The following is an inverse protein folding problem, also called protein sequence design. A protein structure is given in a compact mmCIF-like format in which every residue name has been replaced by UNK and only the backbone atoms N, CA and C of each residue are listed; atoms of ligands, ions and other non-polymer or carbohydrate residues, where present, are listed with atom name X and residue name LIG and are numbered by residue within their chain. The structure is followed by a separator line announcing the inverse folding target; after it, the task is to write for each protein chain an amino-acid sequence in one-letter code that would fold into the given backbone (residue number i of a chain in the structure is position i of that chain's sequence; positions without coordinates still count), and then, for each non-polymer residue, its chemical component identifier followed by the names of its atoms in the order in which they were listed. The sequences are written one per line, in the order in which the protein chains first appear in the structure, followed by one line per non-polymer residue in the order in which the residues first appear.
data_IF_524558749465
#
_entry.id   IF_524558749465
#
_cell.length_a   1.000
_cell.length_b   1.000
_cell.length_c   1.000
_cell.angle_alpha   90.00
_cell.angle_beta   90.00
_cell.angle_gamma   90.00
#
_symmetry.space_group_name_H-M   'P 1'
#
loop_
_entity.id
_entity.type
_entity.pdbx_description
1 polymer ?
#
# COMPACT_ATOMS: atom_id res chain seq x y z
N UNK A 1 -9.55 -14.81 -5.00
CA UNK A 1 -9.95 -14.24 -3.57
C UNK A 1 -9.02 -12.47 -3.86
N UNK A 2 -9.73 -11.69 -4.21
CA UNK A 2 -9.24 -9.96 -4.28
C UNK A 2 -9.02 -9.86 -3.01
N UNK A 3 -7.79 -9.18 -3.08
CA UNK A 3 -7.15 -8.12 -2.01
C UNK A 3 -7.54 -7.26 -1.87
N UNK A 4 -8.72 -6.61 -0.69
CA UNK A 4 -8.93 -5.08 -0.53
C UNK A 4 -7.47 -4.30 -0.12
N UNK A 5 -7.35 -3.28 -0.81
CA UNK A 5 -6.28 -2.16 -0.35
C UNK A 5 -6.86 -1.31 0.86
N UNK A 6 -5.66 -2.06 1.95
CA UNK A 6 -5.60 -1.94 3.22
C UNK A 6 -4.38 -1.36 4.18
N UNK A 7 -4.45 -0.76 4.67
CA UNK A 7 -3.01 -0.48 5.68
C UNK A 7 -3.42 -0.81 7.17
N UNK A 8 -2.36 -1.36 7.55
CA UNK A 8 -2.34 -1.67 8.96
C UNK A 8 -1.02 -1.15 9.42
N UNK A 9 -1.08 -0.43 10.52
CA UNK A 9 -0.25 0.43 11.32
C UNK A 9 -0.35 -0.07 13.11
N UNK A 10 0.54 -1.01 13.38
CA UNK A 10 0.63 -1.46 14.93
C UNK A 10 2.01 -0.88 15.61
N UNK A 11 1.63 -0.37 16.68
CA UNK A 11 2.51 0.60 17.38
C UNK A 11 2.71 -0.05 18.56
N UNK A 12 3.71 -0.61 19.40
CA UNK A 12 4.26 -1.13 20.14
C UNK A 12 4.90 0.45 20.87
N UNK A 13 4.16 0.41 21.96
CA UNK A 13 5.20 2.07 22.79
C UNK A 13 5.28 1.66 24.01
N UNK A 14 7.15 1.49 24.33
CA UNK A 14 7.69 1.94 25.46
C UNK A 14 7.56 2.88 25.96
N UNK A 15 7.27 3.52 27.21
CA UNK A 15 7.18 4.53 27.54
C UNK A 15 9.00 4.45 28.32
N UNK A 16 9.97 4.86 28.19
CA UNK A 16 11.45 4.89 28.68
C UNK A 16 11.34 6.57 29.43
N UNK A 17 11.37 5.91 30.58
CA UNK A 17 11.55 7.19 31.70
C UNK A 17 13.23 7.59 32.02
N UNK A 18 13.23 8.56 30.67
CA UNK A 18 14.54 9.02 31.29
C UNK A 18 14.56 9.78 32.48
N UNK A 19 15.64 8.90 33.46
CA UNK A 19 16.40 9.20 34.77
C UNK A 19 16.81 9.99 34.60
N UNK A 20 16.95 11.43 34.04
CA UNK A 20 18.14 12.61 34.45
C UNK A 20 19.11 12.43 35.56
N UNK A 21 20.35 12.26 35.56
CA UNK A 21 21.06 12.65 36.67
C UNK A 21 21.17 13.66 37.08
N UNK A 22 20.59 14.75 38.04
CA UNK A 22 21.03 15.21 38.47
C UNK A 22 21.88 15.57 39.74
N UNK A 23 23.55 15.99 38.83
CA UNK A 23 24.49 16.14 40.08
C UNK A 23 24.35 17.26 40.66
N UNK A 24 23.74 17.58 41.90
CA UNK A 24 23.73 18.20 43.27
C UNK A 24 25.02 17.74 44.01
N UNK A 25 25.92 18.26 44.31
CA UNK A 25 26.73 18.35 45.75
C UNK A 25 26.26 18.91 46.84
N UNK A 26 25.93 17.98 48.13
CA UNK A 26 25.80 18.32 49.21
C UNK A 26 24.87 18.72 49.97
N UNK A 27 24.40 17.66 50.51
CA UNK A 27 24.24 18.20 52.31
C UNK A 27 22.25 18.81 52.64
N UNK A 28 21.61 17.96 52.46
CA UNK A 28 20.40 17.65 53.90
C UNK A 28 20.03 16.61 53.91
N UNK A 29 19.09 16.12 55.30
CA UNK A 29 18.51 14.88 55.62
C UNK A 29 17.30 14.63 55.13
N UNK A 30 16.96 13.16 55.55
CA UNK A 30 16.08 12.41 55.41
C UNK A 30 14.76 13.07 54.65
N UNK A 31 14.58 11.91 54.10
CA UNK A 31 13.00 11.16 53.57
C UNK A 31 13.29 10.09 52.49
N UNK A 32 12.78 9.05 52.61
CA UNK A 32 12.94 7.88 52.09
C UNK A 32 12.62 7.58 50.46
N UNK A 33 13.11 6.96 49.44
CA UNK A 33 12.89 7.20 48.39
C UNK A 33 12.85 5.44 48.10
N UNK A 34 11.49 4.75 47.83
CA UNK A 34 11.14 3.80 47.81
C UNK A 34 11.37 4.07 45.95
N UNK A 35 12.30 3.16 45.88
CA UNK A 35 12.70 2.90 44.22
C UNK A 35 11.99 2.36 43.68
N UNK A 36 10.86 3.11 43.34
CA UNK A 36 9.73 2.32 42.39
C UNK A 36 10.38 2.09 41.07
N UNK A 37 10.69 0.77 41.13
CA UNK A 37 11.23 -0.01 39.51
C UNK A 37 10.19 0.30 38.97
N UNK A 38 10.00 0.99 38.38
CA UNK A 38 8.92 1.28 37.21
C UNK A 38 9.63 0.24 36.26
N UNK A 39 8.70 -0.91 36.15
CA UNK A 39 8.92 -1.95 35.27
C UNK A 39 8.37 -1.67 33.70
N UNK A 40 8.88 -1.50 32.72
CA UNK A 40 8.64 -0.91 31.73
C UNK A 40 6.94 -1.53 31.01
N UNK A 41 6.00 -1.15 31.76
CA UNK A 41 4.67 -1.35 31.30
C UNK A 41 4.63 -1.47 29.71
N UNK A 42 4.61 -2.84 29.16
CA UNK A 42 4.24 -3.21 27.80
C UNK A 42 3.08 -2.73 27.44
N UNK A 43 2.97 -1.05 26.81
CA UNK A 43 1.92 -1.24 26.44
C UNK A 43 0.91 -2.15 24.99
N UNK A 44 -0.49 -2.74 25.56
CA UNK A 44 -0.36 -3.42 24.28
C UNK A 44 -0.28 -2.75 23.13
N UNK A 45 -0.30 -3.63 22.18
CA UNK A 45 -0.02 -3.12 20.85
C UNK A 45 -1.24 -2.56 20.12
N UNK A 46 -1.18 -1.14 19.86
CA UNK A 46 -2.60 -0.75 19.36
C UNK A 46 -2.30 -1.09 17.66
N UNK A 47 -3.28 -1.12 17.38
CA UNK A 47 -3.65 -1.83 15.96
C UNK A 47 -4.17 -0.63 15.13
N UNK A 48 -4.19 -0.01 14.02
CA UNK A 48 -4.67 1.08 13.49
C UNK A 48 -5.06 0.48 12.12
N UNK A 49 -6.29 0.57 11.29
CA UNK A 49 -6.50 0.01 9.77
C UNK A 49 -6.51 1.53 9.28
N UNK A 50 -6.24 1.60 7.91
CA UNK A 50 -6.57 2.46 7.23
C UNK A 50 -7.40 1.87 5.98
N UNK A 51 -8.24 2.74 4.98
CA UNK A 51 -8.74 1.96 3.86
C UNK A 51 -9.05 3.50 2.91
N UNK A 52 -9.05 2.52 1.73
CA UNK A 52 -9.12 3.98 0.55
C UNK A 52 -10.54 4.84 0.77
N UNK A 53 -10.21 5.99 1.21
CA UNK A 53 -11.67 6.99 1.02
C UNK A 53 -10.99 8.11 -0.20
N UNK A 54 -9.98 8.07 -1.26
CA UNK A 54 -9.66 9.33 -2.36
C UNK A 54 -8.72 10.44 -1.62
N UNK A 55 -8.18 10.15 -0.29
CA UNK A 55 -7.30 11.31 0.37
C UNK A 55 -6.41 10.20 0.99
N UNK A 56 -5.14 11.30 0.85
CA UNK A 56 -4.37 10.54 1.88
C UNK A 56 -4.64 10.98 3.41
N UNK A 57 -4.25 10.23 4.09
CA UNK A 57 -4.27 10.55 6.09
C UNK A 57 -3.36 10.49 6.91
N UNK A 58 -3.96 10.41 7.56
CA UNK A 58 -2.63 11.07 8.73
C UNK A 58 -2.02 10.10 9.87
N UNK A 59 -1.38 9.84 10.39
CA UNK A 59 -1.35 9.02 11.90
C UNK A 59 -0.25 9.47 12.29
N UNK A 60 -0.33 9.95 13.82
CA UNK A 60 1.11 9.96 14.84
C UNK A 60 1.19 9.28 15.72
N UNK A 61 2.91 8.94 15.97
CA UNK A 61 3.20 8.15 16.60
C UNK A 61 3.68 8.52 17.90
N UNK A 62 3.53 8.04 19.31
CA UNK A 62 4.46 8.70 20.37
C UNK A 62 6.02 8.57 19.97
N UNK A 63 7.14 9.43 20.52
CA UNK A 63 8.34 8.88 20.99
C UNK A 63 8.41 7.48 21.24
N UNK A 64 9.93 7.11 20.81
CA UNK A 64 10.06 5.08 21.77
C UNK A 64 9.26 4.25 20.92
N UNK A 65 7.80 4.59 20.14
CA UNK A 65 7.15 3.44 19.74
C UNK A 65 7.81 2.78 18.52
N UNK A 66 7.59 1.43 18.27
CA UNK A 66 8.30 0.55 17.89
C UNK A 66 6.70 0.48 16.73
N UNK A 67 6.88 0.40 15.26
CA UNK A 67 5.89 0.48 14.06
C UNK A 67 5.96 -0.69 13.02
N UNK A 68 5.25 -1.63 13.32
CA UNK A 68 4.65 -2.22 12.48
C UNK A 68 3.62 -2.02 11.47
N UNK A 69 4.04 -2.07 10.01
CA UNK A 69 3.70 -1.30 8.75
C UNK A 69 3.35 -2.98 7.78
N UNK A 70 1.41 -3.07 7.55
CA UNK A 70 0.94 -3.60 6.50
C UNK A 70 0.82 -3.30 5.66
N UNK A 71 1.18 -2.71 4.42
CA UNK A 71 1.02 -2.22 3.47
C UNK A 71 0.03 -3.10 2.10
N UNK A 72 -1.10 -3.16 1.68
CA UNK A 72 -1.71 -3.41 0.56
C UNK A 72 -1.99 -2.81 -0.05
N UNK A 73 -1.12 -3.07 -1.74
CA UNK A 73 -1.83 -2.46 -3.06
C UNK A 73 -2.80 -2.35 -3.21
N UNK A 74 -3.91 -1.89 -4.16
CA UNK A 74 -4.96 -1.80 -5.01
C UNK A 74 -4.25 -2.99 -6.07
N UNK A 75 -5.49 -3.90 -6.32
CA UNK A 75 -5.34 -4.74 -7.63
C UNK A 75 -6.18 -3.69 -8.80
N UNK A 76 -5.56 -4.08 -10.40
CA UNK A 76 -5.79 -3.87 -11.69
C UNK A 76 -7.85 -4.67 -11.45
N UNK A 77 -8.38 -3.63 -12.78
CA UNK A 77 -9.21 -4.19 -13.17
C UNK A 77 -9.41 -5.36 -13.85
N UNK A 78 -10.61 -5.69 -13.93
CA UNK A 78 -10.87 -7.00 -14.85
C UNK A 78 -11.86 -6.15 -15.61
N UNK A 79 -12.21 -7.01 -16.80
CA UNK A 79 -12.92 -6.43 -17.73
C UNK A 79 -13.87 -7.75 -17.76
N UNK A 80 -15.60 -7.57 -17.73
CA UNK A 80 -16.16 -8.56 -17.73
C UNK A 80 -17.61 -8.45 -18.52
N UNK A 81 -17.21 -7.83 -19.67
CA UNK A 81 -18.17 -7.66 -20.99
C UNK A 81 -18.65 -8.84 -21.79
N UNK A 82 -17.72 -9.66 -22.07
CA UNK A 82 -17.84 -10.25 -23.15
C UNK A 82 -17.45 -11.69 -23.41
N UNK A 83 -15.55 -10.95 -22.57
CA UNK A 83 -14.27 -12.21 -22.18
C UNK A 83 -13.63 -11.78 -21.14
N UNK A 84 -13.32 -12.38 -20.20
CA UNK A 84 -12.66 -12.45 -19.15
C UNK A 84 -11.41 -12.22 -18.90
N UNK A 85 -10.87 -11.29 -18.38
CA UNK A 85 -9.53 -10.84 -18.14
C UNK A 85 -9.47 -10.29 -17.09
N UNK A 86 -8.79 -11.47 -16.32
CA UNK A 86 -8.42 -11.22 -14.65
C UNK A 86 -7.37 -9.63 -14.83
N UNK A 87 -7.83 -8.35 -13.64
CA UNK A 87 -6.79 -7.46 -13.16
C UNK A 87 -5.94 -8.64 -12.24
N UNK A 88 -4.86 -7.71 -12.32
CA UNK A 88 -3.26 -8.41 -11.20
C UNK A 88 -3.91 -7.82 -10.07
N UNK A 89 -3.20 -8.72 -9.00
CA UNK A 89 -3.55 -8.48 -7.09
C UNK A 89 -2.60 -7.26 -7.13
N UNK A 90 -2.33 -6.31 -6.01
CA UNK A 90 -1.69 -5.54 -5.63
C UNK A 90 -0.67 -6.41 -4.50
N UNK A 91 0.89 -5.81 -4.60
CA UNK A 91 1.60 -5.98 -3.66
C UNK A 91 1.21 -6.02 -2.78
N UNK A 92 2.15 -6.62 -1.42
CA UNK A 92 2.13 -6.53 -0.01
C UNK A 92 3.18 -6.46 0.72
N UNK A 93 3.28 -5.15 1.03
CA UNK A 93 5.07 -5.09 1.90
C UNK A 93 4.49 -5.04 3.35
N UNK A 94 5.49 -5.94 4.24
CA UNK A 94 5.35 -5.98 5.71
C UNK A 94 6.65 -5.41 6.19
N UNK A 95 6.87 -4.47 6.95
CA UNK A 95 8.17 -3.96 7.31
C UNK A 95 7.95 -3.37 8.58
N UNK A 96 8.97 -3.13 10.06
CA UNK A 96 9.09 -2.12 10.86
C UNK A 96 9.99 -1.65 11.16
N UNK A 97 9.37 -0.47 11.44
CA UNK A 97 10.18 1.11 11.43
C UNK A 97 10.63 1.01 13.17
N UNK A 98 12.37 1.17 12.96
CA UNK A 98 12.87 1.47 14.31
C UNK A 98 11.82 2.81 15.02
N UNK A 99 12.49 2.49 16.13
CA UNK A 99 12.12 3.32 17.39
C UNK A 99 11.66 4.71 16.69
N UNK A 100 11.08 5.90 17.13
CA UNK A 100 11.24 6.90 16.63
C UNK A 100 11.33 7.81 17.90
N UNK A 101 12.61 8.82 17.51
CA UNK A 101 13.09 9.60 18.71
C UNK A 101 12.51 10.81 19.45
N UNK A 102 11.04 11.27 18.61
CA UNK A 102 10.25 11.57 19.05
C UNK A 102 9.14 11.81 17.95
N UNK A 103 7.78 12.63 18.27
CA UNK A 103 6.54 12.08 18.32
C UNK A 103 6.60 12.20 16.56
N UNK A 104 6.24 11.04 15.50
CA UNK A 104 6.25 11.53 14.40
C UNK A 104 5.15 11.32 13.56
N UNK A 105 4.56 12.06 12.37
CA UNK A 105 3.34 12.02 11.73
C UNK A 105 3.63 11.40 10.48
N UNK A 106 3.11 10.23 10.01
CA UNK A 106 3.14 9.35 9.30
C UNK A 106 1.74 9.77 8.23
N UNK A 107 2.12 10.10 6.79
CA UNK A 107 0.88 10.19 5.85
C UNK A 107 1.23 9.10 5.16
N UNK A 108 -0.44 8.46 5.04
CA UNK A 108 -0.75 7.16 4.52
C UNK A 108 -1.82 7.68 3.38
N UNK A 109 -1.40 6.92 2.81
CA UNK A 109 -2.17 6.40 1.18
C UNK A 109 -2.20 5.13 1.10
N UNK A 110 -3.49 5.13 1.03
CA UNK A 110 -3.96 3.91 0.47
C UNK A 110 -4.65 3.17 -0.89
N UNK A 111 -3.92 2.61 -1.66
CA UNK A 111 -4.13 2.80 -3.16
C UNK A 111 -5.69 2.45 -3.43
N UNK A 112 -6.20 2.88 -4.74
CA UNK A 112 -7.39 2.83 -5.17
C UNK A 112 -7.62 1.56 -6.39
N UNK A 113 -8.42 1.17 -6.58
CA UNK A 113 -8.23 0.09 -7.67
C UNK A 113 -8.88 0.84 -9.29
N UNK A 114 -8.21 0.09 -10.16
CA UNK A 114 -8.18 0.56 -11.32
C UNK A 114 -9.62 0.74 -12.15
N UNK A 115 -9.98 1.45 -12.86
CA UNK A 115 -11.24 1.30 -13.44
C UNK A 115 -11.66 0.17 -14.54
N UNK A 116 -12.63 0.01 -14.66
CA UNK A 116 -13.15 -1.31 -16.00
C UNK A 116 -12.73 -0.68 -17.20
N UNK A 117 -12.59 -1.43 -18.27
CA UNK A 117 -12.44 -1.03 -19.88
C UNK A 117 -13.62 -1.36 -20.84
N UNK A 118 -14.76 -1.95 -19.61
CA UNK A 118 -15.95 -1.79 -20.83
C UNK A 118 -16.44 -0.53 -21.34
N UNK A 119 -15.86 0.31 -22.35
CA UNK A 119 -16.39 1.68 -22.59
C UNK A 119 -16.41 1.51 -23.75
N UNK A 120 -17.41 1.84 -24.55
CA UNK A 120 -17.10 2.20 -26.06
C UNK A 120 -16.35 3.31 -26.70
N UNK A 121 -15.68 4.21 -25.74
CA UNK A 121 -15.41 5.58 -25.48
C UNK A 121 -13.97 5.32 -26.05
N UNK A 122 -13.19 3.88 -26.45
CA UNK A 122 -11.76 4.01 -26.94
C UNK A 122 -10.81 4.33 -26.16
N UNK A 123 -10.98 4.49 -24.53
CA UNK A 123 -10.60 5.43 -23.35
C UNK A 123 -9.81 4.31 -22.42
N UNK A 124 -10.42 3.15 -22.50
CA UNK A 124 -9.71 2.04 -21.19
C UNK A 124 -10.37 2.80 -19.74
N UNK A 125 -10.06 1.94 -19.19
CA UNK A 125 -10.01 1.59 -17.94
C UNK A 125 -9.10 2.95 -17.05
N UNK A 126 -10.03 3.75 -16.19
CA UNK A 126 -9.04 4.90 -15.54
C UNK A 126 -8.30 4.16 -14.57
N UNK A 127 -7.17 4.90 -14.39
CA UNK A 127 -5.94 4.46 -13.42
C UNK A 127 -6.08 4.44 -11.71
N UNK A 128 -6.01 3.56 -11.68
CA UNK A 128 -6.10 3.46 -9.59
C UNK A 128 -5.63 4.57 -9.34
N UNK A 129 -5.80 5.48 -8.05
CA UNK A 129 -5.64 6.22 -6.98
C UNK A 129 -4.33 5.98 -6.39
N UNK A 130 -2.89 7.07 -6.75
CA UNK A 130 -1.56 7.12 -6.12
C UNK A 130 -1.15 6.17 -7.20
N UNK A 131 -1.07 6.49 -8.21
CA UNK A 131 -0.22 6.14 -9.21
C UNK A 131 -0.45 4.41 -10.46
N UNK A 132 -1.97 4.42 -10.44
CA UNK A 132 -2.47 3.52 -11.11
C UNK A 132 -2.15 3.78 -12.71
N UNK A 133 -1.62 2.69 -13.78
CA UNK A 133 -1.92 2.91 -15.02
C UNK A 133 -3.09 2.99 -15.82
N UNK A 134 -3.52 3.80 -16.68
CA UNK A 134 -4.63 3.85 -17.49
C UNK A 134 -4.83 2.42 -18.54
N UNK A 135 -5.97 1.39 -18.58
CA UNK A 135 -5.83 0.76 -19.95
C UNK A 135 -5.90 1.27 -21.06
N UNK A 136 -5.28 0.40 -21.73
CA UNK A 136 -5.27 0.36 -23.09
C UNK A 136 -6.23 0.28 -23.98
N UNK A 137 -6.19 1.59 -25.53
CA UNK A 137 -7.54 1.52 -25.66
C UNK A 137 -7.26 0.44 -26.77
N UNK A 138 -8.38 -0.45 -27.45
CA UNK A 138 -8.89 -1.46 -28.60
C UNK A 138 -8.36 -0.58 -29.65
N UNK A 139 -8.01 -0.25 -30.91
CA UNK A 139 -8.03 0.79 -31.88
C UNK A 139 -8.57 -0.27 -33.03
N UNK A 140 -10.08 -1.01 -33.06
CA UNK A 140 -10.53 -1.62 -33.66
C UNK A 140 -12.16 -1.26 -33.53
N UNK A 141 -12.70 -0.24 -34.40
CA UNK A 141 -13.29 0.66 -34.19
C UNK A 141 -15.31 -0.54 -34.65
N UNK A 142 -15.97 -0.28 -33.60
CA UNK A 142 -17.10 -0.91 -33.03
C UNK A 142 -17.06 -2.14 -32.65
N UNK A 143 -15.86 -3.10 -32.55
CA UNK A 143 -15.57 -4.26 -32.63
C UNK A 143 -14.88 -4.79 -31.45
N UNK A 144 -14.70 -4.18 -30.29
CA UNK A 144 -13.70 -4.28 -29.31
C UNK A 144 -14.32 -3.83 -27.95
N UNK A 145 -13.42 -4.08 -26.80
CA UNK A 145 -13.38 -3.60 -25.59
C UNK A 145 -12.34 -3.02 -24.60
N UNK A 146 -12.03 -1.74 -24.33
CA UNK A 146 -10.53 -1.35 -23.83
C UNK A 146 -10.16 -2.34 -22.45
N UNK A 147 -8.93 -2.27 -22.60
CA UNK A 147 -7.96 -3.22 -21.26
C UNK A 147 -8.85 -2.24 -19.97
N UNK A 148 -8.68 -2.68 -18.50
CA UNK A 148 -8.77 -2.51 -17.44
C UNK A 148 -7.87 -1.29 -17.14
N UNK A 149 -7.89 -0.73 -15.88
CA UNK A 149 -6.82 0.34 -15.22
C UNK A 149 -5.79 -0.56 -14.34
N UNK A 150 -4.78 0.03 -14.21
CA UNK A 150 -3.73 -0.82 -13.13
C UNK A 150 -4.57 -0.26 -11.62
N UNK A 151 -4.48 -0.93 -10.75
CA UNK A 151 -4.32 -0.24 -9.42
C UNK A 151 -3.28 0.19 -9.00
N UNK A 152 -3.74 1.25 -8.09
CA UNK A 152 -2.55 2.28 -7.04
C UNK A 152 -1.74 1.46 -5.92
N UNK A 153 -1.02 2.28 -5.83
CA UNK A 153 -0.09 1.54 -4.45
C UNK A 153 -0.33 2.01 -3.51
N UNK A 154 -0.01 1.44 -2.03
CA UNK A 154 -0.43 1.81 -1.04
C UNK A 154 1.31 2.27 -0.43
N UNK A 155 0.86 3.24 0.38
CA UNK A 155 2.59 3.75 0.74
C UNK A 155 2.14 4.66 2.17
N UNK A 156 3.53 4.90 2.95
CA UNK A 156 3.92 5.23 4.27
C UNK A 156 4.98 6.23 3.94
N UNK A 157 4.47 7.82 4.25
CA UNK A 157 5.62 8.43 4.43
C UNK A 157 5.77 9.11 5.66
N UNK A 158 6.89 10.14 5.99
CA UNK A 158 7.05 10.59 6.96
C UNK A 158 8.20 12.00 6.74
N UNK A 159 7.86 13.34 7.28
CA UNK A 159 8.78 14.40 6.47
C UNK A 159 8.43 14.31 5.03
N UNK A 160 7.89 13.93 4.21
CA UNK A 160 8.26 13.95 2.90
C UNK A 160 8.78 13.02 2.01
N UNK A 161 9.45 12.26 2.85
CA UNK A 161 9.74 11.13 2.31
C UNK A 161 8.91 9.81 2.55
N UNK A 162 9.24 8.76 1.34
CA UNK A 162 8.63 7.76 1.05
C UNK A 162 9.52 6.63 1.76
N UNK A 163 8.73 6.06 2.62
CA UNK A 163 9.07 4.79 3.75
C UNK A 163 8.67 3.63 3.05
N UNK A 164 7.48 3.20 2.99
CA UNK A 164 7.16 1.92 2.28
C UNK A 164 5.97 2.55 1.28
N UNK A 165 6.50 1.35 0.33
CA UNK A 165 5.30 1.43 -0.70
C UNK A 165 5.11 0.03 -1.12
N UNK A 166 3.75 -0.49 -1.15
CA UNK A 166 3.17 -1.51 -1.87
C UNK A 166 2.72 -1.42 -3.31
N UNK A 167 2.85 -1.95 -4.22
CA UNK A 167 2.61 -1.98 -5.33
C UNK A 167 1.24 -2.13 -5.93
N UNK A 168 0.89 -1.43 -6.90
CA UNK A 168 -0.73 -1.67 -7.39
C UNK A 168 -0.27 -3.34 -8.76
N UNK A 169 -1.28 -3.71 -8.93
CA UNK A 169 -1.52 -4.64 -9.68
C UNK A 169 -1.83 -4.14 -11.35
N UNK A 170 -1.82 -5.10 -12.31
CA UNK A 170 -1.88 -4.39 -13.05
C UNK A 170 -3.41 -4.45 -14.07
N UNK A 171 -3.85 -4.10 -14.89
CA UNK A 171 -4.94 -3.74 -15.28
C UNK A 171 -5.17 -5.27 -16.65
N UNK A 172 -6.67 -5.61 -16.70
CA UNK A 172 -6.60 -6.82 -17.50
C UNK A 172 -6.83 -6.04 -19.23
N UNK A 173 -6.13 -7.11 -20.07
CA UNK A 173 -5.43 -6.17 -21.30
C UNK A 173 -7.17 -6.12 -22.37
N UNK A 174 -7.17 -5.79 -23.30
CA UNK A 174 -8.51 -5.17 -24.18
C UNK A 174 -8.72 -6.45 -25.05
N UNK A 175 -10.35 -6.30 -25.73
CA UNK A 175 -10.25 -7.71 -26.30
C UNK A 175 -11.14 -7.34 -27.47
N UNK A 176 -11.45 -7.95 -29.10
CA UNK A 176 -12.19 -7.83 -29.67
C UNK A 176 -13.11 -8.81 -29.89
N UNK A 177 -14.18 -8.82 -30.39
CA UNK A 177 -15.57 -8.87 -30.58
C UNK A 177 -15.24 -10.08 -31.51
N UNK A 178 -15.65 -11.40 -30.58
CA UNK A 178 -15.45 -12.99 -31.22
C UNK A 178 -14.43 -13.42 -31.34
N UNK A 179 -13.16 -12.61 -30.27
CA UNK A 179 -12.09 -12.94 -29.89
C UNK A 179 -11.50 -14.09 -29.22
N UNK A 180 -10.48 -14.71 -28.86
CA UNK A 180 -10.25 -15.17 -27.58
C UNK A 180 -9.77 -14.61 -25.86
N UNK A 181 -10.85 -15.13 -24.66
CA UNK A 181 -10.38 -14.06 -23.75
C UNK A 181 -8.62 -13.25 -23.25
N UNK A 182 -8.85 -12.49 -22.95
CA UNK A 182 -7.76 -11.18 -22.74
C UNK A 182 -7.09 -12.01 -21.61
N UNK A 183 -5.62 -10.88 -22.28
CA UNK A 183 -4.82 -10.99 -21.29
C UNK A 183 -4.93 -10.80 -19.92
N UNK A 184 -4.52 -11.48 -18.32
CA UNK A 184 -4.59 -11.16 -17.40
C UNK A 184 -3.04 -10.02 -17.16
N UNK A 185 -3.60 -8.82 -16.53
CA UNK A 185 -2.73 -8.28 -15.58
C UNK A 185 -1.57 -8.84 -14.62
N UNK A 186 -0.55 -8.10 -14.44
CA UNK A 186 0.64 -9.16 -14.05
C UNK A 186 0.42 -8.26 -12.57
N UNK A 187 0.55 -9.90 -11.28
CA UNK A 187 0.35 -9.01 -9.93
C UNK A 187 1.43 -8.25 -9.75
N UNK A 188 1.47 -7.13 -8.24
CA UNK A 188 2.38 -6.44 -7.68
C UNK A 188 3.62 -7.04 -7.21
N UNK A 189 4.59 -6.79 -7.59
CA UNK A 189 5.77 -7.46 -6.55
C UNK A 189 5.84 -7.43 -4.73
N UNK A 190 5.88 -7.96 -3.91
CA UNK A 190 5.99 -8.06 -2.68
C UNK A 190 7.18 -7.73 -2.13
N UNK A 191 7.18 -7.21 -1.09
CA UNK A 191 8.04 -6.86 0.20
C UNK A 191 9.65 -6.27 -0.79
N UNK A 192 9.38 -5.41 -1.86
CA UNK A 192 10.75 -5.28 -2.47
C UNK A 192 10.96 -6.05 -4.08
N UNK A 193 10.52 -6.70 -4.06
CA UNK A 193 10.40 -7.71 -5.26
C UNK A 193 9.78 -6.39 -6.65
N UNK A 194 10.09 -6.82 -7.77
CA UNK A 194 9.55 -6.31 -9.36
C UNK A 194 7.71 -7.51 -9.07
N UNK A 195 7.20 -6.24 -10.15
CA UNK A 195 6.36 -7.13 -9.89
C UNK A 195 5.86 -7.60 -10.89
N UNK A 196 5.24 -8.99 -11.31
CA UNK A 196 5.52 -9.70 -12.49
C UNK A 196 4.56 -8.63 -14.01
N UNK A 197 4.65 -9.50 -14.89
CA UNK A 197 4.33 -8.80 -16.61
C UNK A 197 2.97 -9.60 -16.53
N UNK A 198 2.27 -8.66 -17.27
CA UNK A 198 0.59 -9.01 -17.91
C UNK A 198 0.67 -9.92 -18.30
N UNK A 199 0.49 -11.05 -19.00
CA UNK A 199 0.33 -12.35 -20.04
C UNK A 199 -0.17 -11.66 -21.09
N UNK A 200 0.30 -12.25 -21.93
CA UNK A 200 -0.09 -12.09 -24.01
C UNK A 200 -0.61 -13.34 -23.95
N UNK A 201 -2.01 -13.24 -25.22
CA UNK A 201 -2.72 -14.24 -25.47
C UNK A 201 -2.50 -13.78 -27.03
N UNK A 202 -2.84 -15.01 -28.07
CA UNK A 202 -2.69 -14.77 -29.66
C UNK A 202 -4.13 -14.08 -29.90
N UNK A 203 -4.14 -12.95 -30.44
CA UNK A 203 -5.18 -12.04 -31.08
C UNK A 203 -5.92 -11.70 -29.93
N UNK A 204 -5.46 -10.95 -28.64
CA UNK A 204 -5.77 -10.67 -27.88
C UNK A 204 -4.76 -9.59 -26.97
N UNK A 205 -5.39 -8.30 -26.54
CA UNK A 205 -4.43 -7.44 -25.61
C UNK A 205 -4.12 -7.72 -24.48
N UNK A 206 -2.24 -7.70 -24.38
CA UNK A 206 -1.53 -7.77 -22.95
C UNK A 206 -2.31 -7.31 -22.30
N UNK A 207 -2.15 -7.98 -21.06
CA UNK A 207 -2.15 -6.94 -19.62
C UNK A 207 -1.35 -6.37 -19.25
N UNK A 208 -1.82 -5.12 -18.71
CA UNK A 208 -0.97 -4.31 -18.14
C UNK A 208 0.13 -5.45 -16.61
N UNK A 209 1.63 -4.82 -16.85
CA UNK A 209 2.30 -5.39 -15.54
C UNK A 209 1.91 -5.26 -14.49
N UNK A 210 2.43 -5.61 -13.27
CA UNK A 210 2.28 -5.07 -11.73
C UNK A 210 3.76 -3.86 -11.50
N UNK A 211 3.35 -2.94 -10.66
CA UNK A 211 4.25 -2.03 -9.74
C UNK A 211 5.28 -3.44 -9.23
N UNK A 212 6.62 -3.03 -9.13
CA UNK A 212 7.33 -3.39 -8.01
C UNK A 212 7.21 -2.20 -6.74
N UNK A 213 6.69 -2.95 -5.59
CA UNK A 213 6.95 -2.00 -4.52
C UNK A 213 8.58 -2.45 -3.57
N UNK A 214 8.25 -1.51 -2.39
CA UNK A 214 9.34 -1.33 -1.70
C UNK A 214 9.47 -0.62 -0.44
N UNK A 215 10.53 -0.35 0.20
CA UNK A 215 10.88 0.03 1.76
C UNK A 215 11.78 0.28 1.93
N UNK A 216 12.27 1.31 2.33
CA UNK A 216 13.72 2.06 2.92
C UNK A 216 13.66 1.51 4.69
N UNK A 217 14.23 0.52 4.80
CA UNK A 217 14.74 0.23 6.70
C UNK A 217 15.54 1.21 6.74
#
# INVERSE_FOLDING_TARGET
MRRRAWLHVAVLAALVAAATPFTAGAAASAAGRSSTSASPTLMAPVTRTFTFNGTPQSYTVPAGAVVTITADGAGGATINCTYTGKGGTGGRVVTTLPATSAPTTYTLTVGGSGGKGCTPSHSGGAGGYNGGGRGGPVLVDGTGFDGGGGGGASSVAANGQLLVVAAGGGGSGGVVLGGPPTGNGGDGGPDGTAGTAGGARPNAGVGGGGGGGGSTS
#
